data_IF_063915546294
#
_entry.id   IF_063915546294
#
_cell.length_a   1.000
_cell.length_b   1.000
_cell.length_c   1.000
_cell.angle_alpha   90.00
_cell.angle_beta   90.00
_cell.angle_gamma   90.00
#
_symmetry.space_group_name_H-M   'P 1'
#
loop_
_entity.id
_entity.type
_entity.pdbx_description
1 polymer ?
#
# COMPACT_ATOMS: atom_id res chain seq x y z
N UNK A 1 33.69 -23.76 24.67
CA UNK A 1 33.39 -24.30 23.11
C UNK A 1 33.14 -22.80 22.40
N UNK A 2 34.29 -22.81 21.77
CA UNK A 2 34.96 -21.68 20.83
C UNK A 2 33.55 -20.48 20.05
N UNK A 3 34.30 -19.36 20.24
CA UNK A 3 33.71 -18.10 19.31
C UNK A 3 33.39 -18.39 17.58
N UNK A 4 32.36 -17.89 17.42
CA UNK A 4 31.66 -18.06 16.08
C UNK A 4 31.84 -16.63 15.17
N UNK A 5 32.99 -16.76 14.71
CA UNK A 5 33.67 -15.96 13.61
C UNK A 5 32.82 -14.78 12.72
N UNK A 6 33.31 -13.28 12.79
CA UNK A 6 33.00 -12.48 11.93
C UNK A 6 34.16 -12.16 11.00
N UNK A 7 33.73 -12.99 9.85
CA UNK A 7 34.72 -12.77 8.66
C UNK A 7 34.37 -12.66 7.06
N UNK A 8 32.95 -12.38 6.85
CA UNK A 8 32.43 -11.63 5.68
C UNK A 8 32.16 -9.88 5.06
N UNK A 9 33.00 -9.35 5.97
CA UNK A 9 33.38 -7.82 5.73
C UNK A 9 34.74 -7.69 4.64
N UNK A 10 34.87 -8.57 3.64
CA UNK A 10 36.01 -7.67 2.38
C UNK A 10 36.39 -8.37 1.41
N UNK A 11 35.70 -8.81 0.76
CA UNK A 11 36.41 -9.33 -0.46
C UNK A 11 35.78 -8.77 -1.86
N UNK A 12 35.68 -7.72 -2.38
CA UNK A 12 36.25 -6.77 -3.58
C UNK A 12 37.14 -5.57 -3.36
N UNK A 13 38.02 -5.60 -4.02
CA UNK A 13 39.01 -4.84 -4.30
C UNK A 13 40.57 -5.16 -4.34
N UNK A 14 41.31 -5.29 -5.16
CA UNK A 14 42.28 -5.26 -5.38
C UNK A 14 43.40 -6.17 -6.06
N UNK A 15 42.79 -6.12 -7.20
CA UNK A 15 43.81 -6.58 -8.57
C UNK A 15 43.92 -5.74 -9.47
N UNK A 16 45.69 -5.34 -9.37
CA UNK A 16 46.37 -4.97 -9.27
C UNK A 16 47.72 -5.21 -9.41
N UNK A 17 48.36 -6.54 -10.75
CA UNK A 17 49.02 -7.42 -10.50
C UNK A 17 50.24 -6.26 -11.73
N UNK A 18 51.27 -5.79 -10.94
CA UNK A 18 52.44 -4.97 -11.42
C UNK A 18 52.96 -5.80 -12.94
N UNK A 19 53.00 -5.28 -13.90
CA UNK A 19 53.73 -5.57 -14.84
C UNK A 19 55.50 -5.17 -14.98
N UNK A 20 56.49 -5.78 -14.76
CA UNK A 20 57.42 -5.53 -15.16
C UNK A 20 57.89 -5.07 -15.97
N UNK A 21 58.78 -4.11 -16.26
CA UNK A 21 59.09 -3.32 -17.17
C UNK A 21 60.72 -3.95 -17.69
N UNK A 22 60.38 -4.34 -19.15
CA UNK A 22 61.83 -5.31 -19.45
C UNK A 22 62.29 -4.36 -21.05
N UNK A 23 63.54 -3.46 -21.00
CA UNK A 23 63.80 -2.79 -22.06
C UNK A 23 64.40 -3.97 -23.06
N UNK A 24 63.81 -4.04 -24.66
CA UNK A 24 64.11 -4.20 -25.54
C UNK A 24 64.11 -3.32 -26.96
N UNK A 25 64.94 -2.56 -27.06
CA UNK A 25 65.00 -1.09 -28.49
C UNK A 25 64.99 -2.54 -29.70
N UNK A 26 64.31 -1.39 -30.87
CA UNK A 26 64.03 -1.42 -32.06
C UNK A 26 63.49 -0.43 -33.07
N UNK A 27 64.32 -0.39 -34.32
CA UNK A 27 63.58 1.05 -34.81
C UNK A 27 62.23 -0.23 -35.79
N UNK A 28 61.27 0.79 -36.44
CA UNK A 28 59.91 0.69 -37.05
C UNK A 28 58.84 0.75 -37.02
N UNK A 29 58.82 2.08 -37.94
CA UNK A 29 57.61 2.66 -38.45
C UNK A 29 56.81 1.72 -39.29
N UNK A 30 55.25 1.98 -38.99
CA UNK A 30 54.21 1.91 -40.04
C UNK A 30 52.71 2.59 -39.06
N UNK A 31 52.30 3.30 -39.06
CA UNK A 31 50.68 4.05 -38.92
C UNK A 31 50.09 3.34 -39.52
N UNK A 32 49.32 2.45 -38.90
CA UNK A 32 47.85 1.81 -39.84
C UNK A 32 46.59 2.94 -39.12
N UNK A 33 45.95 3.47 -39.60
CA UNK A 33 45.21 4.48 -38.79
C UNK A 33 43.85 3.39 -39.65
N UNK A 34 43.11 2.62 -38.94
CA UNK A 34 41.93 2.42 -38.99
C UNK A 34 40.99 3.17 -38.49
N UNK A 35 40.30 3.53 -40.05
CA UNK A 35 38.81 4.77 -39.67
C UNK A 35 37.73 3.97 -39.14
N UNK A 36 37.47 4.24 -37.93
CA UNK A 36 36.22 3.14 -37.09
C UNK A 36 35.17 4.61 -37.72
N UNK A 37 34.10 3.98 -38.79
CA UNK A 37 33.10 4.42 -39.45
C UNK A 37 32.20 4.27 -38.37
N UNK A 38 31.69 5.39 -37.75
CA UNK A 38 31.02 5.95 -36.43
C UNK A 38 29.42 5.68 -37.36
N UNK A 39 28.66 4.79 -37.39
CA UNK A 39 26.84 4.84 -37.72
C UNK A 39 26.21 5.37 -36.71
N UNK A 40 25.41 6.12 -36.68
CA UNK A 40 24.74 6.69 -35.32
C UNK A 40 23.86 5.97 -35.17
N UNK A 41 23.87 4.64 -34.09
CA UNK A 41 22.66 4.33 -33.75
C UNK A 41 21.95 5.18 -33.45
N UNK A 42 20.51 5.00 -33.99
CA UNK A 42 19.13 5.61 -34.10
C UNK A 42 18.78 4.61 -32.96
N UNK A 43 19.39 4.58 -31.74
CA UNK A 43 18.46 4.18 -30.40
C UNK A 43 16.89 4.53 -30.58
N UNK A 44 15.97 3.39 -31.40
CA UNK A 44 14.75 3.38 -31.02
C UNK A 44 14.10 3.24 -29.67
N UNK A 45 13.87 4.12 -28.52
CA UNK A 45 13.17 3.36 -27.56
C UNK A 45 12.30 2.89 -27.83
N UNK A 46 12.03 1.91 -27.60
CA UNK A 46 10.88 1.06 -27.29
C UNK A 46 10.16 1.75 -26.16
N UNK A 47 9.25 2.78 -26.51
CA UNK A 47 8.21 2.86 -25.96
C UNK A 47 7.63 1.76 -25.69
N UNK A 48 7.67 0.41 -24.91
CA UNK A 48 6.33 -0.46 -24.90
C UNK A 48 5.10 0.15 -24.16
N UNK A 49 4.28 0.02 -24.48
CA UNK A 49 3.09 0.42 -23.99
C UNK A 49 2.87 -0.75 -23.24
N UNK A 50 3.73 -0.25 -22.12
CA UNK A 50 2.55 -0.43 -20.29
C UNK A 50 1.62 0.20 -20.48
N UNK A 51 0.29 -0.37 -20.31
CA UNK A 51 -1.02 -0.27 -20.37
C UNK A 51 -0.35 0.77 -18.57
N UNK A 52 -0.69 2.18 -19.05
CA UNK A 52 -0.27 3.24 -18.22
C UNK A 52 -1.20 3.15 -16.69
N UNK A 53 -0.69 2.29 -15.81
CA UNK A 53 -1.10 2.33 -14.54
C UNK A 53 -1.75 3.61 -13.89
N UNK A 54 -2.90 3.50 -13.61
CA UNK A 54 -3.62 5.33 -13.54
C UNK A 54 -4.74 5.03 -12.00
N UNK A 55 -4.96 6.02 -11.58
CA UNK A 55 -6.04 6.03 -10.51
C UNK A 55 -7.26 5.75 -11.15
N UNK A 56 -7.25 6.37 -12.29
CA UNK A 56 -8.88 6.06 -12.48
C UNK A 56 -9.56 4.47 -12.82
N UNK A 57 -8.57 3.71 -13.46
CA UNK A 57 -8.53 2.10 -13.63
C UNK A 57 -8.58 1.23 -12.25
N UNK A 58 -7.42 1.37 -12.15
CA UNK A 58 -6.49 0.24 -11.23
C UNK A 58 -6.73 0.20 -9.78
N UNK A 59 -6.47 1.98 -9.44
CA UNK A 59 -6.35 2.33 -8.28
C UNK A 59 -7.98 2.25 -7.40
N UNK A 60 -8.45 2.84 -8.14
CA UNK A 60 -10.26 3.29 -7.41
C UNK A 60 -11.03 1.85 -6.90
N UNK A 61 -10.79 1.10 -7.94
CA UNK A 61 -11.43 -0.46 -7.40
C UNK A 61 -10.64 -0.81 -5.73
N UNK A 62 -9.88 -0.95 -5.88
CA UNK A 62 -8.74 -0.82 -4.61
C UNK A 62 -9.63 -0.02 -3.46
N UNK A 63 -9.62 1.21 -3.31
CA UNK A 63 -9.91 2.47 -3.01
C UNK A 63 -11.28 2.27 -2.13
N UNK A 64 -12.05 1.50 -3.33
CA UNK A 64 -13.41 1.65 -2.78
C UNK A 64 -14.05 0.38 -2.06
N UNK A 65 -13.29 -0.98 -1.98
CA UNK A 65 -13.10 -2.09 -1.25
C UNK A 65 -12.54 -1.86 -0.53
N UNK A 66 -11.55 -1.53 -0.14
CA UNK A 66 -10.42 -1.67 0.98
C UNK A 66 -10.51 -0.14 1.72
N UNK A 67 -10.96 0.79 1.73
CA UNK A 67 -10.27 1.86 1.73
C UNK A 67 -11.60 2.94 2.21
N UNK A 68 -12.49 2.83 1.39
CA UNK A 68 -13.77 4.00 1.31
C UNK A 68 -14.80 3.70 2.17
N UNK A 69 -14.79 2.90 3.14
CA UNK A 69 -16.19 2.47 3.87
C UNK A 69 -15.42 3.41 5.18
N UNK A 70 -14.29 3.54 5.83
CA UNK A 70 -13.70 4.56 6.45
C UNK A 70 -13.26 6.06 6.32
N UNK A 71 -12.72 6.25 4.93
CA UNK A 71 -12.28 6.83 3.83
C UNK A 71 -12.86 7.53 3.06
N UNK A 72 -13.97 8.39 3.98
CA UNK A 72 -15.35 9.30 3.03
C UNK A 72 -15.98 10.91 3.83
N UNK A 73 -16.14 11.21 3.30
CA UNK A 73 -16.43 12.43 4.50
C UNK A 73 -17.98 11.91 5.47
N UNK A 74 -17.76 12.37 6.62
CA UNK A 74 -18.34 12.24 7.77
C UNK A 74 -18.24 10.70 8.46
N UNK A 75 -17.36 9.82 8.10
CA UNK A 75 -16.84 8.52 8.06
C UNK A 75 -15.55 8.75 9.58
N UNK A 76 -15.19 7.90 9.62
CA UNK A 76 -14.38 7.68 10.77
C UNK A 76 -12.81 8.30 10.61
N UNK A 77 -12.25 8.16 9.24
CA UNK A 77 -11.35 8.50 9.30
C UNK A 77 -10.79 10.20 8.89
N UNK A 78 -10.07 10.69 9.04
CA UNK A 78 -9.63 11.62 8.54
C UNK A 78 -9.76 12.85 7.55
N UNK A 79 -9.29 11.87 6.31
CA UNK A 79 -9.42 12.46 5.20
C UNK A 79 -10.17 11.34 4.17
N UNK A 80 -10.55 12.11 3.11
CA UNK A 80 -11.48 11.32 2.35
C UNK A 80 -10.29 10.66 1.25
N UNK A 81 -10.48 9.47 1.05
CA UNK A 81 -10.22 8.50 -0.60
C UNK A 81 -10.81 8.52 -1.22
N UNK A 82 -12.07 9.00 -2.18
CA UNK A 82 -13.34 8.99 -2.53
C UNK A 82 -12.61 9.41 -4.61
N UNK A 83 -12.24 11.13 -4.28
CA UNK A 83 -11.59 11.63 -5.71
C UNK A 83 -9.78 11.64 -5.71
N UNK A 84 -9.56 12.00 -7.03
CA UNK A 84 -8.21 12.15 -7.19
C UNK A 84 -7.77 12.92 -6.97
N UNK A 85 -8.59 14.21 -6.24
CA UNK A 85 -8.03 15.42 -5.82
C UNK A 85 -7.72 15.27 -4.49
N UNK A 86 -8.56 14.55 -3.64
CA UNK A 86 -8.62 14.01 -2.34
C UNK A 86 -7.38 13.11 -1.88
N UNK A 87 -7.40 11.61 -2.85
CA UNK A 87 -6.40 11.03 -2.95
C UNK A 87 -5.02 11.54 -3.17
N UNK A 88 -4.65 12.14 -4.23
CA UNK A 88 -3.44 12.57 -4.38
C UNK A 88 -2.38 13.21 -3.58
N UNK A 89 -3.13 13.91 -2.99
CA UNK A 89 -1.82 14.81 -1.45
C UNK A 89 -1.41 13.53 -0.50
N UNK A 90 -2.02 12.21 -0.16
CA UNK A 90 -2.02 11.42 0.79
C UNK A 90 -0.95 10.39 0.00
N UNK A 91 -0.87 10.03 -1.75
CA UNK A 91 -0.38 9.06 -2.39
C UNK A 91 1.25 8.57 -1.46
N UNK A 92 1.80 9.20 -1.00
CA UNK A 92 3.47 8.82 -0.44
C UNK A 92 2.94 8.13 0.92
N UNK A 93 1.82 8.71 1.68
CA UNK A 93 1.86 8.25 2.48
C UNK A 93 0.53 7.16 2.62
N UNK A 94 0.29 6.63 1.85
CA UNK A 94 -1.00 5.66 1.53
C UNK A 94 0.04 4.76 1.19
N UNK A 95 1.03 4.73 -0.03
CA UNK A 95 2.01 3.97 0.29
C UNK A 95 3.30 3.53 0.99
N UNK A 96 3.31 4.51 2.23
CA UNK A 96 3.99 3.96 3.26
C UNK A 96 3.67 2.73 4.08
N UNK A 97 1.85 3.45 4.19
CA UNK A 97 0.46 2.12 5.09
C UNK A 97 0.46 1.03 4.73
N UNK A 98 0.28 0.70 3.15
CA UNK A 98 -0.31 -0.70 2.41
C UNK A 98 1.46 -1.40 2.58
N UNK A 99 1.87 -0.64 2.26
CA UNK A 99 3.80 -1.57 2.19
C UNK A 99 3.96 -2.27 3.94
N UNK A 100 3.73 -1.07 5.06
CA UNK A 100 3.56 -1.45 6.06
C UNK A 100 2.69 -2.36 6.92
N UNK A 101 1.94 -3.20 5.95
CA UNK A 101 0.82 -3.55 6.47
C UNK A 101 -0.43 -2.64 7.81
N UNK A 102 0.17 -1.61 7.48
CA UNK A 102 -1.14 -0.64 8.75
C UNK A 102 -2.13 -0.35 8.02
N UNK A 103 -2.13 -0.24 6.97
CA UNK A 103 -3.84 0.36 6.25
C UNK A 103 -4.05 -0.92 5.57
N UNK A 104 -5.34 -1.24 5.00
CA UNK A 104 -6.47 -1.12 5.78
C UNK A 104 -6.15 -1.42 7.46
N UNK A 105 -6.90 -1.20 8.94
CA UNK A 105 -6.62 -1.99 9.55
C UNK A 105 -6.59 -3.09 9.46
N UNK A 106 -6.49 -4.38 9.84
CA UNK A 106 -7.17 -6.11 10.07
C UNK A 106 -5.71 -6.89 10.35
N UNK A 107 -5.85 -6.61 11.51
CA UNK A 107 -4.81 -7.20 12.16
C UNK A 107 -5.33 -8.98 12.38
N UNK A 108 -5.39 -9.47 11.48
CA UNK A 108 -5.46 -11.30 10.70
C UNK A 108 -4.23 -11.94 10.69
N UNK A 109 -4.07 -12.70 11.33
CA UNK A 109 -2.79 -13.46 10.71
C UNK A 109 -2.51 -14.23 9.62
N UNK A 110 -1.63 -13.92 8.55
CA UNK A 110 -2.12 -14.79 7.17
C UNK A 110 -1.39 -15.80 6.40
N UNK A 111 -0.79 -16.35 8.07
CA UNK A 111 -0.25 -18.14 8.18
C UNK A 111 -1.24 -19.07 8.87
N UNK A 112 -1.64 -18.88 9.53
CA UNK A 112 -2.24 -19.46 10.57
C UNK A 112 -3.81 -18.81 10.83
N UNK A 113 -5.06 -20.06 11.11
CA UNK A 113 -6.10 -20.37 10.99
C UNK A 113 -7.16 -20.15 9.75
N UNK A 114 -8.29 -19.21 9.84
CA UNK A 114 -9.07 -18.96 9.30
C UNK A 114 -8.58 -18.13 7.84
N UNK A 115 -8.52 -18.45 6.83
CA UNK A 115 -8.17 -17.37 6.09
C UNK A 115 -8.97 -16.53 5.01
N UNK A 116 -10.34 -17.11 5.04
CA UNK A 116 -11.21 -16.33 4.00
C UNK A 116 -12.39 -15.83 5.16
N UNK A 117 -12.34 -14.66 4.89
CA UNK A 117 -13.98 -13.91 5.90
C UNK A 117 -14.54 -13.17 4.62
N UNK A 118 -16.12 -13.53 5.28
CA UNK A 118 -16.90 -12.71 4.06
C UNK A 118 -16.72 -10.96 4.07
N UNK A 119 -16.13 -10.26 4.83
CA UNK A 119 -15.89 -8.91 4.69
C UNK A 119 -14.23 -8.59 4.79
N UNK A 120 -13.46 -9.92 3.72
CA UNK A 120 -11.70 -9.07 4.10
C UNK A 120 -11.59 -7.85 3.70
N UNK A 121 -11.23 -7.10 4.14
CA UNK A 121 -10.84 -5.69 3.69
C UNK A 121 -9.17 -5.71 3.54
N UNK A 122 -8.16 -6.48 3.50
CA UNK A 122 -6.71 -6.55 3.63
C UNK A 122 -6.51 -6.19 1.76
N UNK A 123 -5.39 -5.96 1.82
CA UNK A 123 -4.94 -6.22 0.31
C UNK A 123 -3.87 -7.08 0.20
N UNK A 124 -3.96 -8.17 -0.89
CA UNK A 124 -3.12 -8.96 -1.85
C UNK A 124 -1.97 -7.91 -1.89
N UNK A 125 -0.80 -8.94 -2.21
CA UNK A 125 0.47 -8.43 -2.29
C UNK A 125 0.63 -7.58 -4.22
N UNK A 126 -0.15 -8.28 -4.54
CA UNK A 126 -0.24 -7.48 -6.15
C UNK A 126 -1.09 -6.24 -5.72
N UNK A 127 -1.72 -5.96 -5.14
CA UNK A 127 -2.76 -4.43 -4.34
C UNK A 127 -2.07 -3.71 -4.12
N UNK A 128 -0.90 -4.55 -3.32
CA UNK A 128 0.09 -3.45 -2.62
C UNK A 128 0.96 -3.07 -4.01
N UNK A 129 1.57 -3.72 -4.64
CA UNK A 129 2.30 -3.35 -5.59
C UNK A 129 2.01 -2.47 -6.58
N UNK A 130 0.16 -2.63 -7.21
CA UNK A 130 -0.45 -1.86 -7.96
C UNK A 130 -0.23 -0.57 -7.02
N UNK A 131 -0.54 -0.09 -5.81
CA UNK A 131 -0.55 1.17 -5.51
C UNK A 131 0.99 1.55 -5.31
N UNK A 132 2.07 0.80 -4.70
CA UNK A 132 2.92 1.11 -4.59
C UNK A 132 3.56 1.91 -5.92
N UNK A 133 3.80 0.55 -7.27
CA UNK A 133 3.95 1.60 -8.78
C UNK A 133 3.50 2.65 -9.38
N UNK A 134 2.18 2.61 -8.85
CA UNK A 134 1.22 3.93 -9.03
C UNK A 134 1.58 5.35 -8.78
N UNK A 135 2.53 5.15 -7.54
CA UNK A 135 2.61 6.20 -6.99
C UNK A 135 4.24 6.30 -6.90
N UNK A 136 4.60 5.55 -7.48
CA UNK A 136 6.14 5.71 -7.79
C UNK A 136 6.01 6.09 -9.00
N UNK A 137 5.33 5.84 -10.00
CA UNK A 137 5.11 6.61 -11.10
C UNK A 137 4.07 7.81 -11.36
N UNK A 138 4.84 8.35 -10.46
CA UNK A 138 3.93 9.87 -10.43
C UNK A 138 2.33 10.31 -10.18
N UNK A 139 1.88 9.01 -9.35
CA UNK A 139 0.12 8.48 -9.18
C UNK A 139 -0.86 9.21 -10.74
N UNK A 140 -0.58 9.20 -11.63
CA UNK A 140 -0.91 9.54 -12.84
C UNK A 140 -2.92 9.40 -12.74
N UNK A 141 -3.72 10.53 -12.73
CA UNK A 141 -4.78 10.02 -12.39
C UNK A 141 -5.76 9.55 -13.82
N UNK A 142 -5.14 9.18 -14.91
CA UNK A 142 -5.79 8.27 -16.13
C UNK A 142 -7.26 8.94 -16.58
N UNK A 143 -7.72 8.46 -17.71
CA UNK A 143 -9.12 9.26 -18.20
C UNK A 143 -9.96 8.84 -17.25
N UNK A 144 -10.81 9.88 -16.95
CA UNK A 144 -12.35 9.64 -15.70
C UNK A 144 -13.26 8.41 -15.94
N UNK A 145 -13.19 8.62 -17.42
CA UNK A 145 -14.28 7.39 -17.55
C UNK A 145 -14.07 6.38 -17.49
N UNK A 146 -12.85 6.15 -17.51
CA UNK A 146 -12.50 4.25 -17.08
C UNK A 146 -12.59 4.50 -15.15
N UNK A 147 -13.04 4.89 -14.86
CA UNK A 147 -13.65 4.76 -13.86
C UNK A 147 -14.93 3.83 -13.38
N UNK A 148 -14.73 2.61 -12.00
CA UNK A 148 -15.87 1.84 -11.56
C UNK A 148 -16.67 2.78 -11.25
N UNK A 149 -18.13 2.60 -11.18
CA UNK A 149 -18.93 3.26 -10.86
C UNK A 149 -18.71 3.48 -9.27
N UNK A 150 -19.13 4.96 -8.87
CA UNK A 150 -19.13 5.17 -7.41
C UNK A 150 -19.84 4.30 -6.50
N UNK A 151 -19.53 3.98 -5.35
CA UNK A 151 -20.08 3.30 -4.10
C UNK A 151 -21.45 3.75 -3.72
N UNK A 152 -22.55 2.80 -3.67
CA UNK A 152 -23.45 3.52 -3.14
C UNK A 152 -23.43 3.37 -1.85
N UNK A 153 -22.86 4.11 -0.29
CA UNK A 153 -23.25 3.91 0.51
C UNK A 153 -24.17 4.24 1.19
N UNK A 154 -24.76 3.56 2.45
CA UNK A 154 -26.29 3.38 2.97
C UNK A 154 -26.15 4.60 3.71
N UNK A 155 -27.16 5.16 4.13
CA UNK A 155 -27.41 6.50 4.96
C UNK A 155 -26.49 5.92 6.29
N UNK A 156 -25.85 6.45 6.86
CA UNK A 156 -25.20 6.42 8.44
C UNK A 156 -26.20 6.24 9.57
N UNK A 157 -26.79 7.04 9.11
CA UNK A 157 -28.50 7.42 10.16
C UNK A 157 -29.84 5.92 10.01
N UNK A 158 -29.22 4.56 9.68
CA UNK A 158 -30.25 3.73 8.80
C UNK A 158 -29.25 2.62 9.73
N UNK A 159 -30.12 1.60 10.00
CA UNK A 159 -29.26 0.59 10.47
C UNK A 159 -29.20 -0.46 9.62
N UNK A 160 -27.90 -1.34 9.47
CA UNK A 160 -27.51 -2.14 8.31
C UNK A 160 -27.71 -3.65 8.05
N UNK A 161 -28.22 -3.89 9.85
CA UNK A 161 -28.25 -5.60 9.88
C UNK A 161 -29.74 -5.81 10.19
N UNK A 162 -30.54 -4.94 9.55
CA UNK A 162 -32.42 -4.82 10.04
C UNK A 162 -32.44 -4.09 11.26
N UNK A 163 -33.73 -3.46 11.42
CA UNK A 163 -34.12 -2.65 12.41
C UNK A 163 -33.91 -3.23 13.94
N UNK A 164 -33.21 -2.68 15.54
CA UNK A 164 -32.68 -3.52 16.44
C UNK A 164 -34.42 -3.35 17.32
N UNK A 165 -34.51 -4.84 17.77
CA UNK A 165 -34.70 -4.94 19.18
C UNK A 165 -34.89 -4.57 20.25
N UNK A 166 -33.40 -3.89 20.39
CA UNK A 166 -33.09 -3.40 21.56
C UNK A 166 -32.19 -2.14 20.96
N UNK A 167 -31.78 -1.28 21.93
CA UNK A 167 -31.24 0.11 21.62
C UNK A 167 -30.65 0.57 22.53
N UNK A 168 -29.36 0.39 22.61
CA UNK A 168 -28.71 0.41 23.56
C UNK A 168 -27.93 1.86 23.65
N UNK A 169 -27.78 2.72 24.78
CA UNK A 169 -26.91 3.97 24.79
C UNK A 169 -26.17 3.59 26.15
N UNK A 170 -24.60 3.36 25.78
CA UNK A 170 -23.78 3.46 26.80
C UNK A 170 -23.03 4.67 26.98
N UNK A 171 -22.65 5.27 28.16
CA UNK A 171 -22.53 6.54 28.73
C UNK A 171 -21.22 7.26 27.92
N UNK A 172 -21.46 8.40 28.06
CA UNK A 172 -20.52 9.63 26.89
C UNK A 172 -18.75 9.02 27.63
N UNK A 173 -17.97 8.32 26.75
CA UNK A 173 -16.68 8.52 27.01
C UNK A 173 -15.62 9.54 25.80
N UNK A 174 -15.30 10.10 26.96
CA UNK A 174 -14.36 11.31 26.54
C UNK A 174 -12.86 10.68 25.70
N UNK A 175 -12.56 10.61 24.58
CA UNK A 175 -11.22 10.00 23.88
C UNK A 175 -10.36 11.24 23.84
N UNK A 176 -9.37 11.05 24.20
CA UNK A 176 -8.30 11.99 24.08
C UNK A 176 -7.82 12.38 22.40
N UNK A 177 -7.68 13.40 21.96
CA UNK A 177 -7.08 14.13 20.43
C UNK A 177 -6.13 13.27 19.87
N UNK A 178 -5.21 12.90 20.92
CA UNK A 178 -3.74 12.49 20.44
C UNK A 178 -3.63 11.35 21.87
N UNK A 179 -3.08 9.82 21.56
CA UNK A 179 -2.84 9.42 22.69
C UNK A 179 -2.44 7.40 22.32
N UNK A 180 -1.72 6.35 22.73
CA UNK A 180 -2.08 5.56 22.70
C UNK A 180 -3.70 4.64 21.97
N UNK A 181 -3.86 3.72 21.52
CA UNK A 181 -5.21 3.14 22.11
C UNK A 181 -5.90 2.96 23.09
N UNK A 182 -7.14 3.18 23.19
CA UNK A 182 -7.45 2.96 24.83
C UNK A 182 -8.48 1.45 24.85
N UNK A 183 -8.28 0.41 25.46
CA UNK A 183 -8.85 -0.55 25.43
C UNK A 183 -9.19 -0.70 26.91
N UNK A 184 -10.50 -1.59 27.04
CA UNK A 184 -11.59 -1.35 28.08
C UNK A 184 -12.67 -1.71 27.69
N UNK A 185 -13.56 -2.19 29.48
CA UNK A 185 -14.83 -2.23 28.69
C UNK A 185 -15.59 -1.07 29.40
N UNK A 186 -16.94 -0.79 28.32
CA UNK A 186 -17.73 -0.14 28.71
C UNK A 186 -19.20 -1.04 29.18
N UNK A 187 -19.57 -0.31 30.33
CA UNK A 187 -20.57 -1.02 31.21
C UNK A 187 -21.95 -0.03 30.65
N UNK A 188 -23.23 -0.62 30.66
CA UNK A 188 -24.69 0.14 30.48
C UNK A 188 -25.64 -1.13 31.06
N UNK A 189 -26.64 -0.37 31.65
CA UNK A 189 -27.52 -1.33 32.00
C UNK A 189 -28.43 -1.59 30.86
N UNK A 190 -28.81 -3.08 30.79
CA UNK A 190 -29.80 -3.41 29.77
C UNK A 190 -31.16 -4.09 30.76
N UNK A 191 -31.99 -3.02 29.81
CA UNK A 191 -33.77 -3.45 30.06
C UNK A 191 -34.21 -4.36 29.32
N UNK A 192 -34.22 -5.42 30.29
CA UNK A 192 -34.65 -6.95 29.64
C UNK A 192 -35.16 -7.63 30.67
N UNK A 193 -36.59 -8.08 30.52
CA UNK A 193 -37.19 -8.55 31.64
C UNK A 193 -37.06 -10.07 31.67
N UNK A 194 -36.25 -10.35 30.62
CA UNK A 194 -36.08 -11.85 30.71
C UNK A 194 -34.33 -12.28 29.65
N UNK A 195 -33.81 -13.13 29.72
CA UNK A 195 -32.72 -13.64 29.27
C UNK A 195 -33.14 -14.25 27.82
N UNK A 196 -31.92 -13.19 26.79
CA UNK A 196 -32.17 -13.34 25.40
C UNK A 196 -30.89 -14.06 24.70
N UNK A 197 -30.85 -14.59 23.56
CA UNK A 197 -29.64 -14.59 23.08
C UNK A 197 -29.29 -13.60 21.87
N UNK A 198 -28.17 -13.22 21.42
CA UNK A 198 -27.77 -12.08 20.71
C UNK A 198 -27.40 -13.19 19.22
N UNK A 199 -28.25 -12.20 18.29
CA UNK A 199 -27.73 -12.87 16.95
C UNK A 199 -26.74 -11.92 15.94
N UNK A 200 -26.97 -10.61 16.43
CA UNK A 200 -25.69 -9.33 16.02
C UNK A 200 -25.76 -8.36 16.44
N UNK A 201 -24.98 -7.85 16.69
CA UNK A 201 -24.63 -5.89 17.15
C UNK A 201 -24.10 -5.45 16.07
N UNK A 202 -25.04 -3.89 16.09
CA UNK A 202 -24.21 -2.88 15.55
C UNK A 202 -24.24 -1.54 16.31
N UNK A 203 -22.66 -1.39 16.25
CA UNK A 203 -22.31 -0.67 17.05
C UNK A 203 -22.55 1.13 15.93
N UNK A 204 -22.90 2.38 16.93
CA UNK A 204 -22.95 3.35 15.92
C UNK A 204 -22.36 4.47 16.57
N UNK A 205 -21.64 5.45 16.20
CA UNK A 205 -21.27 6.61 16.61
C UNK A 205 -22.12 7.68 17.37
#
# INVERSE_FOLDING_TARGET
VLSADLDWIRRVSSDQGEAIMTRHGGLGWVALIAAFVLIPGVARAQTSASTELTFTKDIVPILQRSCQVCHRQGEMAPMSLVTYQEVRPWARAIKNKVVNRQMPPWHIDKNIGIQKFKNDTSLSDEEISLVTSWVVNGAPRGNPADAPPPVKWPNSSVWQIGEPDLVVQFPTHLVPAEGSDLFGDLYTELDLDEDRYIKAIQTRP
#
